data_IF_798226118362
#
_entry.id   IF_798226118362
#
_cell.length_a   1.000
_cell.length_b   1.000
_cell.length_c   1.000
_cell.angle_alpha   90.00
_cell.angle_beta   90.00
_cell.angle_gamma   90.00
#
_symmetry.space_group_name_H-M   'P 1'
#
loop_
_entity.id
_entity.type
_entity.pdbx_description
1 polymer ?
#
# COMPACT_ATOMS: atom_id res chain seq x y z
N UNK A 1 -2.61 9.46 -0.87
CA UNK A 1 -1.47 9.54 -2.33
C UNK A 1 -1.44 10.94 -3.13
N UNK A 2 -0.27 11.18 -3.02
CA UNK A 2 -0.03 12.30 -4.24
C UNK A 2 0.88 12.29 -4.95
N UNK A 3 0.33 12.86 -6.15
CA UNK A 3 1.75 13.32 -7.12
C UNK A 3 2.61 13.62 -7.28
N UNK A 4 3.91 13.41 -7.33
CA UNK A 4 4.80 14.71 -7.70
C UNK A 4 4.62 15.74 -8.13
N UNK A 5 3.74 16.13 -9.50
CA UNK A 5 3.81 17.20 -9.81
C UNK A 5 2.79 17.62 -9.26
N UNK A 6 1.74 17.67 -8.29
CA UNK A 6 0.92 18.25 -7.33
C UNK A 6 1.19 18.49 -6.14
N UNK A 7 2.80 18.27 -5.93
CA UNK A 7 3.65 18.69 -5.16
C UNK A 7 4.48 19.65 -5.35
N UNK A 8 4.97 19.95 -6.39
CA UNK A 8 5.99 21.15 -7.10
C UNK A 8 4.80 22.03 -7.22
N UNK A 9 5.70 23.25 -6.88
CA UNK A 9 4.88 24.64 -7.45
C UNK A 9 3.81 25.59 -6.26
N UNK A 10 3.74 24.39 -5.51
CA UNK A 10 2.81 24.36 -4.38
C UNK A 10 3.66 25.36 -3.36
N UNK A 11 2.63 26.59 -2.56
CA UNK A 11 3.34 26.91 -1.81
C UNK A 11 3.31 26.59 -0.47
N UNK A 12 4.61 26.44 0.32
CA UNK A 12 4.86 26.23 2.00
C UNK A 12 4.30 27.03 2.60
N UNK A 13 3.45 26.84 3.54
CA UNK A 13 2.89 27.11 4.51
C UNK A 13 2.92 27.11 6.30
N UNK A 14 3.61 27.70 7.06
CA UNK A 14 3.89 27.51 8.46
C UNK A 14 2.49 27.55 8.95
N UNK A 15 1.78 26.36 9.80
CA UNK A 15 1.05 26.17 10.83
C UNK A 15 0.80 27.45 12.25
N UNK A 16 2.16 27.36 12.38
CA UNK A 16 2.30 28.03 13.72
C UNK A 16 2.41 29.80 13.89
N UNK A 17 2.72 30.28 12.50
CA UNK A 17 3.23 31.44 12.01
C UNK A 17 1.91 32.41 11.03
N UNK A 18 1.05 31.19 10.22
CA UNK A 18 0.25 31.43 9.17
C UNK A 18 0.66 32.41 7.76
N UNK A 19 2.10 32.13 7.95
CA UNK A 19 3.00 32.81 7.07
C UNK A 19 3.50 31.38 5.87
N UNK A 20 3.69 32.29 4.97
CA UNK A 20 4.15 31.84 3.41
C UNK A 20 5.92 31.62 3.38
N UNK A 21 6.44 30.68 3.97
CA UNK A 21 7.35 30.29 3.49
C UNK A 21 8.34 30.28 2.71
N UNK A 22 7.82 29.75 1.46
CA UNK A 22 7.90 30.07 -0.05
C UNK A 22 7.20 28.43 -0.71
N UNK A 23 7.64 28.38 -1.76
CA UNK A 23 7.31 27.33 -2.90
C UNK A 23 8.37 26.16 -3.03
N UNK A 24 7.95 25.11 -3.31
CA UNK A 24 8.37 23.80 -3.13
C UNK A 24 8.92 23.70 -4.69
N UNK A 25 10.04 23.69 -4.88
CA UNK A 25 10.81 24.05 -6.35
C UNK A 25 10.96 22.39 -6.53
N UNK A 26 11.49 21.57 -5.94
CA UNK A 26 11.82 20.69 -6.12
C UNK A 26 11.66 19.32 -5.22
N UNK A 27 11.51 18.20 -5.27
CA UNK A 27 11.78 16.66 -4.41
C UNK A 27 12.88 16.49 -4.42
N UNK A 28 13.90 15.69 -3.72
CA UNK A 28 15.25 15.38 -3.13
C UNK A 28 14.83 13.60 -2.37
N UNK A 29 14.90 13.11 -3.47
CA UNK A 29 14.57 11.53 -3.22
C UNK A 29 15.98 11.16 -2.86
N UNK A 30 15.62 9.95 -1.48
CA UNK A 30 16.50 9.13 -0.71
C UNK A 30 16.56 7.74 -2.23
N UNK A 31 17.92 7.28 -2.26
CA UNK A 31 17.55 6.32 -3.52
C UNK A 31 17.97 5.10 -2.40
N UNK A 32 18.20 4.93 -1.30
CA UNK A 32 18.50 3.94 -0.47
C UNK A 32 17.25 3.07 -0.23
N UNK A 33 16.21 4.03 0.44
CA UNK A 33 15.03 3.84 0.81
C UNK A 33 13.90 3.90 -0.17
N UNK A 34 13.39 4.56 -1.03
CA UNK A 34 13.03 5.27 -2.03
C UNK A 34 11.67 5.83 -1.79
N UNK A 35 12.27 6.86 -0.79
CA UNK A 35 11.74 7.86 0.44
C UNK A 35 12.25 9.00 -0.43
N UNK A 36 11.14 10.34 -0.17
CA UNK A 36 11.24 11.23 0.03
C UNK A 36 11.85 12.20 0.96
N UNK A 37 13.00 12.72 1.56
CA UNK A 37 13.39 12.85 2.74
C UNK A 37 13.83 14.94 3.19
N UNK A 38 13.57 14.86 1.70
CA UNK A 38 13.56 16.78 1.73
C UNK A 38 12.85 17.42 0.55
N UNK A 39 12.21 18.25 0.92
CA UNK A 39 11.54 19.09 -0.08
C UNK A 39 12.49 20.80 -0.25
N UNK A 40 12.88 20.93 -1.42
CA UNK A 40 13.85 22.47 -1.66
C UNK A 40 12.86 23.64 -2.18
N UNK A 41 13.03 24.34 -1.54
CA UNK A 41 12.22 25.95 -1.26
C UNK A 41 12.89 26.73 -1.98
N UNK A 42 11.57 27.55 -2.87
CA UNK A 42 12.48 28.69 -3.76
C UNK A 42 11.91 30.06 -3.09
N UNK A 43 12.43 30.71 -2.58
CA UNK A 43 12.32 32.10 -1.77
C UNK A 43 12.79 33.08 -3.09
N UNK A 44 11.88 34.23 -3.56
CA UNK A 44 12.23 35.31 -4.59
C UNK A 44 13.39 36.25 -3.82
N UNK A 45 13.91 35.98 -3.12
CA UNK A 45 14.49 36.90 -1.99
C UNK A 45 16.27 36.37 -2.20
N UNK A 46 16.13 35.35 -1.91
CA UNK A 46 17.29 34.11 -1.92
C UNK A 46 18.36 33.57 -2.60
N UNK A 47 18.55 33.85 -4.03
CA UNK A 47 19.72 33.14 -5.05
C UNK A 47 21.03 32.43 -4.74
N UNK A 48 21.58 32.66 -3.27
CA UNK A 48 22.68 31.86 -2.82
C UNK A 48 22.49 30.81 -1.73
N UNK A 49 21.58 30.50 -1.09
CA UNK A 49 21.16 29.69 -0.46
C UNK A 49 20.18 28.71 -0.70
N UNK A 50 20.38 27.24 -1.20
CA UNK A 50 19.15 26.31 -1.47
C UNK A 50 18.85 26.16 0.12
N UNK A 51 17.66 26.47 0.13
CA UNK A 51 16.56 25.80 1.50
C UNK A 51 16.39 24.85 1.63
N UNK A 52 15.75 23.56 1.92
CA UNK A 52 15.11 22.86 2.43
C UNK A 52 14.48 21.85 3.32
N UNK A 53 13.29 21.53 3.40
CA UNK A 53 12.47 21.07 4.52
C UNK A 53 12.58 19.73 4.43
N UNK A 54 13.07 19.04 5.63
CA UNK A 54 12.83 17.43 5.85
C UNK A 54 11.18 16.65 5.63
N UNK A 55 10.95 15.59 5.01
CA UNK A 55 9.65 15.51 4.58
C UNK A 55 9.09 15.35 6.33
N UNK A 56 9.85 14.93 7.15
CA UNK A 56 8.99 14.56 8.60
C UNK A 56 8.50 15.76 9.13
N UNK A 57 9.12 16.93 9.25
CA UNK A 57 8.81 18.02 9.60
C UNK A 57 7.55 18.59 8.39
N UNK A 58 6.83 17.76 7.09
CA UNK A 58 5.49 18.29 6.79
C UNK A 58 4.49 17.75 7.47
N UNK A 59 3.41 18.73 7.53
CA UNK A 59 2.52 18.25 8.71
C UNK A 59 1.10 17.65 7.52
N UNK A 60 0.95 18.03 6.04
CA UNK A 60 0.09 17.36 5.22
C UNK A 60 0.58 18.09 3.89
N UNK A 61 -0.04 17.73 2.90
CA UNK A 61 0.08 18.07 1.44
C UNK A 61 -1.04 18.22 1.04
N UNK A 62 -1.51 19.36 0.93
CA UNK A 62 -2.45 19.50 0.70
C UNK A 62 -3.13 19.84 -1.01
N UNK A 63 -4.09 20.20 -1.88
CA UNK A 63 -4.48 20.39 -2.73
C UNK A 63 -3.59 22.07 -3.31
N UNK A 64 -3.69 23.25 -2.45
CA UNK A 64 -3.57 24.37 -2.52
C UNK A 64 -1.88 24.90 -1.91
N UNK A 65 -1.51 23.89 -0.86
CA UNK A 65 -0.27 23.68 0.33
C UNK A 65 0.26 22.62 0.71
N UNK A 66 1.82 23.11 0.81
CA UNK A 66 2.62 22.08 1.80
C UNK A 66 2.34 23.01 2.98
N UNK A 67 1.74 21.95 4.05
CA UNK A 67 1.81 22.52 5.56
C UNK A 67 2.97 21.93 6.27
N UNK A 68 3.69 22.74 6.85
CA UNK A 68 4.68 22.57 8.22
C UNK A 68 4.70 23.09 9.46
N UNK A 69 4.88 22.86 10.56
CA UNK A 69 4.55 22.63 12.05
C UNK A 69 4.72 24.10 12.23
N UNK A 70 5.97 24.99 11.69
CA UNK A 70 6.85 26.31 11.85
C UNK A 70 7.74 26.30 10.84
N UNK A 71 8.03 27.84 10.30
CA UNK A 71 8.93 27.98 9.73
C UNK A 71 10.75 27.59 9.64
N UNK A 72 10.80 27.65 10.92
CA UNK A 72 12.11 27.22 11.47
C UNK A 72 12.32 26.10 11.22
N UNK A 73 11.98 25.39 10.45
CA UNK A 73 12.13 23.90 10.20
C UNK A 73 12.73 23.98 8.61
N UNK A 74 12.82 25.20 7.88
CA UNK A 74 13.47 25.19 6.96
C UNK A 74 15.51 25.46 7.15
N UNK A 75 15.91 24.32 6.17
CA UNK A 75 17.51 23.98 6.76
C UNK A 75 18.35 24.63 5.17
N UNK A 76 19.30 24.78 5.55
CA UNK A 76 20.16 25.54 4.50
C UNK A 76 21.12 23.54 3.86
N UNK A 77 20.55 23.63 2.70
CA UNK A 77 21.42 22.35 2.16
C UNK A 77 22.55 22.50 1.84
N UNK A 78 23.01 23.71 2.16
CA UNK A 78 24.81 23.80 2.20
C UNK A 78 25.66 23.21 4.09
N UNK A 79 24.41 23.56 4.98
CA UNK A 79 25.09 22.92 5.88
C UNK A 79 24.68 21.35 6.50
N UNK A 80 24.35 20.76 5.37
CA UNK A 80 23.81 19.64 5.44
C UNK A 80 24.41 18.48 4.24
N UNK A 81 26.09 17.88 4.66
CA UNK A 81 26.75 17.46 3.58
C UNK A 81 26.12 16.08 2.83
N UNK A 82 24.56 15.39 3.92
CA UNK A 82 23.87 14.86 3.27
C UNK A 82 23.11 14.57 2.06
N UNK A 83 21.92 15.77 2.51
CA UNK A 83 21.56 16.57 1.28
C UNK A 83 22.09 17.40 -0.20
N UNK A 84 23.31 17.87 0.45
CA UNK A 84 24.05 18.64 -0.82
C UNK A 84 24.51 17.41 -1.54
N UNK A 85 24.82 16.35 -0.88
CA UNK A 85 25.34 14.87 -1.67
C UNK A 85 24.05 14.27 -2.91
N UNK A 86 23.02 14.51 -2.09
CA UNK A 86 21.85 13.98 -2.73
C UNK A 86 21.55 14.91 -4.05
N UNK A 87 21.31 16.36 -3.51
CA UNK A 87 21.07 17.30 -4.71
C UNK A 87 22.32 16.99 -5.88
N UNK A 88 23.52 16.96 -5.42
CA UNK A 88 24.73 16.76 -6.43
C UNK A 88 24.32 15.34 -7.31
N UNK A 89 24.03 14.28 -6.71
CA UNK A 89 23.52 13.14 -7.16
C UNK A 89 22.58 13.18 -8.41
N UNK A 90 21.81 14.13 -8.02
CA UNK A 90 20.53 14.62 -9.21
C UNK A 90 19.81 13.83 -9.71
N UNK A 91 19.49 12.62 -8.10
CA UNK A 91 18.48 11.40 -8.40
C UNK A 91 17.26 12.05 -8.69
N UNK A 92 16.61 11.91 -10.04
CA UNK A 92 15.48 11.96 -10.44
C UNK A 92 14.79 11.07 -10.84
N UNK A 93 13.42 10.80 -10.61
CA UNK A 93 12.64 9.43 -10.96
C UNK A 93 12.29 9.95 -12.30
N UNK A 94 11.70 11.38 -12.59
CA UNK A 94 10.80 12.20 -14.37
C UNK A 94 11.74 12.00 -15.05
N UNK A 95 11.91 11.45 -16.21
CA UNK A 95 12.25 11.19 -17.55
C UNK A 95 13.36 10.22 -17.11
N UNK A 96 13.40 9.67 -16.32
CA UNK A 96 14.35 8.22 -16.34
C UNK A 96 13.74 7.32 -17.07
N UNK A 97 14.71 6.22 -17.60
CA UNK A 97 14.32 4.90 -18.18
C UNK A 97 14.61 4.37 -17.64
N UNK A 98 13.33 3.09 -17.42
CA UNK A 98 13.36 2.38 -16.39
C UNK A 98 14.39 0.87 -17.00
N UNK A 99 14.99 0.19 -16.70
CA UNK A 99 15.53 -1.29 -17.15
C UNK A 99 15.74 -1.96 -16.58
N UNK A 100 15.53 -3.05 -16.74
CA UNK A 100 15.52 -4.67 -15.65
C UNK A 100 16.45 -4.90 -15.54
N UNK A 101 17.13 -5.58 -14.02
CA UNK A 101 18.48 -6.31 -13.77
C UNK A 101 18.90 -6.92 -15.58
N UNK A 102 18.14 -7.38 -16.62
CA UNK A 102 19.19 -8.02 -17.81
C UNK A 102 19.29 -7.19 -18.69
N UNK A 103 18.92 -5.95 -18.27
CA UNK A 103 19.19 -4.49 -19.25
C UNK A 103 18.13 -4.38 -20.26
N UNK A 104 16.73 -4.79 -20.23
CA UNK A 104 15.90 -4.83 -21.22
C UNK A 104 15.14 -3.51 -20.42
N UNK A 105 14.99 -2.46 -21.37
CA UNK A 105 14.06 -1.03 -21.43
C UNK A 105 12.52 -1.99 -21.11
N UNK A 106 12.04 -1.26 -20.17
CA UNK A 106 10.24 -1.50 -20.06
C UNK A 106 9.75 0.05 -20.32
N UNK A 107 10.31 1.09 -20.79
CA UNK A 107 9.80 2.68 -20.51
C UNK A 107 10.43 3.64 -20.24
N UNK A 108 9.73 4.92 -19.87
CA UNK A 108 10.25 5.65 -19.72
C UNK A 108 9.20 6.26 -18.21
N UNK A 109 9.96 6.96 -17.27
CA UNK A 109 9.51 7.05 -16.15
C UNK A 109 8.69 8.69 -16.14
N UNK A 110 7.39 8.71 -16.23
CA UNK A 110 7.12 10.50 -16.32
C UNK A 110 6.33 10.96 -15.24
N UNK A 111 6.06 9.95 -14.00
CA UNK A 111 5.69 10.67 -12.76
C UNK A 111 5.75 9.55 -11.88
N UNK A 112 5.54 10.23 -10.57
CA UNK A 112 5.70 8.77 -9.46
C UNK A 112 5.14 9.76 -8.34
N UNK A 113 3.96 8.83 -7.17
CA UNK A 113 3.27 8.59 -6.90
C UNK A 113 3.64 8.74 -5.05
N UNK A 114 3.81 9.44 -4.24
CA UNK A 114 4.17 9.12 -3.01
C UNK A 114 2.94 9.25 -1.97
N UNK A 115 3.32 8.46 -0.96
CA UNK A 115 2.26 8.43 0.36
C UNK A 115 2.92 9.77 0.71
N UNK A 116 1.78 10.31 1.22
CA UNK A 116 1.62 12.05 2.22
C UNK A 116 1.90 12.04 3.51
N UNK A 117 1.44 10.59 4.13
CA UNK A 117 1.72 10.60 5.79
C UNK A 117 3.72 10.14 5.64
N UNK A 118 3.66 9.11 4.97
CA UNK A 118 5.29 8.80 5.28
C UNK A 118 6.27 9.36 4.22
N UNK A 119 5.86 9.69 3.31
CA UNK A 119 6.60 10.32 2.10
C UNK A 119 7.61 9.16 1.42
N UNK A 120 6.64 7.94 1.65
CA UNK A 120 7.74 6.82 0.66
C UNK A 120 6.95 7.07 -1.10
N UNK A 121 7.97 6.94 -1.61
CA UNK A 121 7.35 6.53 -3.21
C UNK A 121 6.38 5.25 -2.84
N UNK A 122 5.57 5.27 -3.56
CA UNK A 122 4.06 3.72 -3.79
C UNK A 122 4.45 3.55 -5.03
N UNK A 123 4.41 4.09 -5.99
CA UNK A 123 4.49 3.72 -7.40
C UNK A 123 5.05 4.68 -8.73
N UNK A 124 5.62 4.59 -9.50
CA UNK A 124 6.09 5.47 -10.63
C UNK A 124 5.07 4.61 -11.92
N UNK A 125 4.72 5.93 -12.45
CA UNK A 125 3.66 5.73 -13.75
C UNK A 125 5.01 5.40 -15.00
N UNK A 126 5.16 4.49 -15.72
CA UNK A 126 5.80 4.58 -16.96
C UNK A 126 5.17 4.77 -18.03
N UNK A 127 5.96 5.42 -18.99
CA UNK A 127 4.96 5.19 -20.47
C UNK A 127 5.78 4.58 -21.09
N UNK A 128 5.36 3.15 -21.61
CA UNK A 128 5.44 2.49 -22.89
C UNK A 128 5.26 2.93 -24.19
N UNK A 129 5.70 2.01 -25.13
CA UNK A 129 5.87 2.26 -26.46
C UNK A 129 4.03 2.39 -26.73
N UNK A 130 3.10 1.81 -26.34
CA UNK A 130 2.04 1.66 -26.71
C UNK A 130 1.20 1.49 -25.25
N UNK A 131 1.15 2.17 -24.67
CA UNK A 131 0.06 2.29 -23.23
C UNK A 131 0.98 3.11 -21.90
N UNK A 132 0.23 3.80 -21.11
CA UNK A 132 0.97 3.93 -19.67
C UNK A 132 0.43 3.28 -18.93
N UNK A 133 1.55 2.64 -18.14
CA UNK A 133 1.81 1.59 -16.40
C UNK A 133 1.82 2.05 -15.72
N UNK A 134 1.91 1.67 -14.51
CA UNK A 134 2.12 2.41 -12.96
C UNK A 134 3.00 1.40 -12.66
N UNK A 135 3.94 1.16 -12.27
CA UNK A 135 5.01 -0.17 -11.41
C UNK A 135 4.81 0.64 -10.12
N UNK A 136 4.66 -0.20 -8.98
CA UNK A 136 4.55 0.14 -8.01
C UNK A 136 6.26 0.00 -7.55
N UNK A 137 6.56 0.86 -6.23
CA UNK A 137 8.10 0.76 -6.07
C UNK A 137 8.50 -0.46 -5.36
N UNK A 138 7.48 -0.89 -4.85
CA UNK A 138 8.23 -2.61 -4.31
C UNK A 138 9.21 -3.14 -5.81
N UNK A 139 8.93 -2.80 -6.42
CA UNK A 139 9.87 -3.36 -8.28
C UNK A 139 10.95 -2.64 -8.15
N UNK A 140 10.88 -1.89 -7.39
CA UNK A 140 12.41 -0.81 -8.01
C UNK A 140 13.51 -1.11 -7.17
N UNK A 141 14.85 -1.38 -7.81
CA UNK A 141 16.23 -1.50 -7.37
C UNK A 141 16.75 -0.38 -6.47
N UNK A 142 16.97 0.29 -7.67
CA UNK A 142 17.69 1.73 -7.94
C UNK A 142 17.18 2.45 -8.08
N UNK A 143 17.31 3.91 -7.40
CA UNK A 143 17.31 5.19 -8.33
C UNK A 143 18.28 6.01 -8.45
N UNK A 144 18.18 6.07 -10.15
CA UNK A 144 19.35 6.42 -10.50
C UNK A 144 19.12 7.70 -10.85
N UNK A 145 20.41 8.87 -11.66
CA UNK A 145 20.18 10.06 -12.30
C UNK A 145 19.32 10.22 -13.26
N UNK A 146 19.80 8.57 -14.65
CA UNK A 146 19.26 9.02 -15.79
C UNK A 146 18.43 7.60 -16.10
N UNK A 147 18.87 6.45 -14.93
CA UNK A 147 18.46 5.24 -15.49
C UNK A 147 17.49 5.09 -14.26
N UNK A 148 16.35 4.31 -14.12
CA UNK A 148 15.75 3.46 -13.03
C UNK A 148 16.15 1.61 -13.14
N UNK A 149 16.56 1.22 -12.32
CA UNK A 149 16.60 -0.37 -11.76
C UNK A 149 15.99 -1.05 -11.61
N UNK A 150 15.04 -1.98 -12.42
CA UNK A 150 13.65 -2.51 -11.54
C UNK A 150 14.43 -4.60 -11.45
N UNK A 151 13.24 -5.24 -11.13
CA UNK A 151 13.08 -6.60 -11.00
C UNK A 151 12.60 -7.32 -12.35
N UNK A 152 13.07 -8.32 -12.36
CA UNK A 152 13.04 -8.89 -14.28
C UNK A 152 11.45 -9.09 -14.03
N UNK A 153 10.89 -9.38 -12.79
CA UNK A 153 9.33 -9.52 -13.49
C UNK A 153 8.48 -8.34 -13.29
N UNK A 154 9.05 -7.01 -12.93
CA UNK A 154 8.64 -6.05 -12.86
C UNK A 154 7.25 -5.53 -13.88
N UNK A 155 7.71 -6.16 -15.32
CA UNK A 155 6.54 -6.37 -16.42
C UNK A 155 5.39 -6.85 -16.27
N UNK A 156 5.05 -7.84 -15.49
CA UNK A 156 4.51 -8.87 -15.02
C UNK A 156 3.65 -7.88 -13.79
N UNK A 157 4.09 -7.08 -13.15
CA UNK A 157 3.42 -6.38 -11.69
C UNK A 157 3.41 -4.98 -12.24
N UNK A 158 3.35 -4.74 -13.54
CA UNK A 158 2.62 -3.16 -13.97
C UNK A 158 1.24 -3.17 -14.48
N UNK A 159 0.74 -2.33 -13.54
CA UNK A 159 -0.36 -2.05 -13.26
C UNK A 159 -1.21 -0.74 -14.25
N UNK A 160 -2.14 -1.07 -15.07
CA UNK A 160 -2.73 -0.29 -16.07
C UNK A 160 -3.29 1.24 -15.08
N UNK A 161 -3.58 1.34 -13.94
CA UNK A 161 -4.19 2.22 -13.26
C UNK A 161 -3.50 2.48 -11.77
N UNK A 162 -2.99 3.76 -11.70
CA UNK A 162 -2.49 4.12 -10.45
C UNK A 162 -3.00 3.87 -9.02
N UNK A 163 -4.58 3.99 -9.61
CA UNK A 163 -5.37 3.58 -8.03
C UNK A 163 -5.69 2.14 -7.60
N UNK A 164 -5.14 1.02 -7.97
CA UNK A 164 -4.36 0.29 -7.82
C UNK A 164 -3.53 0.20 -7.10
N UNK A 165 -2.81 1.21 -6.84
CA UNK A 165 -1.47 0.63 -5.88
C UNK A 165 -1.47 0.71 -4.41
N UNK A 166 -3.04 1.41 -3.81
CA UNK A 166 -3.49 1.49 -2.67
C UNK A 166 -4.23 0.63 -2.23
N UNK A 167 -4.59 -0.48 -3.25
CA UNK A 167 -5.02 -1.67 -2.55
C UNK A 167 -4.41 -2.44 -2.74
N UNK A 168 -3.06 -2.26 -3.56
CA UNK A 168 -1.49 -3.32 -2.46
C UNK A 168 -1.08 -3.13 -1.35
N UNK A 169 -1.43 -2.16 -0.99
CA UNK A 169 -0.34 -1.84 0.33
C UNK A 169 -2.05 -2.46 1.85
N UNK A 170 -3.19 -1.73 1.05
CA UNK A 170 -4.27 -2.25 1.77
C UNK A 170 -4.64 -3.96 1.57
N UNK A 171 -4.37 -4.95 2.73
CA UNK A 171 -5.21 -6.27 2.02
C UNK A 171 -6.56 -6.57 1.99
N UNK A 172 -7.42 -5.38 1.35
CA UNK A 172 -8.52 -5.98 0.75
C UNK A 172 -8.51 -6.07 -0.73
N UNK A 173 -8.91 -7.48 -1.00
CA UNK A 173 -8.96 -7.95 -2.64
C UNK A 173 -10.04 -6.64 -3.04
N UNK A 174 -9.64 -5.70 -3.59
CA UNK A 174 -10.96 -5.78 -4.55
C UNK A 174 -11.06 -5.92 -6.04
N UNK A 175 -12.54 -7.34 -5.25
CA UNK A 175 -13.15 -7.69 -6.74
C UNK A 175 -13.90 -6.30 -7.60
N UNK A 176 -13.41 -6.39 -9.15
CA UNK A 176 -14.64 -6.05 -10.11
C UNK A 176 -14.23 -7.33 -11.26
N UNK A 177 -14.68 -8.43 -11.19
CA UNK A 177 -16.01 -9.04 -11.98
C UNK A 177 -15.84 -8.95 -13.30
N UNK A 178 -15.04 -10.57 -13.56
CA UNK A 178 -16.23 -11.26 -14.55
C UNK A 178 -16.24 -12.90 -14.13
N UNK A 179 -17.31 -13.04 -14.69
CA UNK A 179 -18.07 -13.80 -14.14
C UNK A 179 -18.46 -15.20 -14.61
N UNK A 180 -17.38 -15.86 -14.84
CA UNK A 180 -17.16 -16.86 -15.24
C UNK A 180 -16.21 -17.88 -14.61
N UNK A 181 -15.86 -17.44 -13.35
CA UNK A 181 -14.59 -18.28 -13.37
C UNK A 181 -14.61 -18.96 -11.83
N UNK A 182 -15.98 -18.95 -11.11
CA UNK A 182 -16.04 -19.58 -9.67
C UNK A 182 -15.62 -20.74 -8.85
N UNK A 183 -15.14 -21.01 -9.83
CA UNK A 183 -14.67 -23.12 -8.84
C UNK A 183 -13.28 -23.35 -9.30
N UNK A 184 -12.13 -22.33 -9.04
CA UNK A 184 -10.62 -21.97 -9.27
C UNK A 184 -10.30 -21.60 -8.17
N UNK A 185 -11.02 -20.81 -7.26
CA UNK A 185 -10.73 -19.86 -6.17
C UNK A 185 -10.71 -20.56 -4.92
N UNK A 186 -11.38 -21.89 -5.02
CA UNK A 186 -12.03 -22.57 -3.36
C UNK A 186 -10.56 -23.14 -3.09
N UNK A 187 -9.27 -23.67 -4.30
CA UNK A 187 -8.51 -24.99 -3.48
C UNK A 187 -7.24 -24.03 -3.49
N UNK A 188 -7.20 -22.62 -3.79
CA UNK A 188 -6.01 -21.59 -3.09
C UNK A 188 -6.06 -21.02 -1.88
N UNK A 189 -7.17 -21.22 -1.00
CA UNK A 189 -6.72 -20.39 0.14
C UNK A 189 -6.91 -21.45 1.46
N UNK A 190 -6.28 -22.95 0.82
CA UNK A 190 -5.85 -24.28 2.11
C UNK A 190 -4.62 -23.77 2.38
N UNK A 191 -3.37 -22.72 1.77
CA UNK A 191 -2.31 -22.86 2.22
C UNK A 191 -1.30 -22.03 2.21
N UNK A 192 -1.70 -21.17 3.18
CA UNK A 192 -0.89 -20.04 4.18
C UNK A 192 -1.18 -20.32 5.58
N UNK A 193 -1.19 -21.47 6.29
CA UNK A 193 -0.50 -22.05 7.67
C UNK A 193 0.29 -20.70 8.28
N UNK A 194 -0.56 -19.38 8.46
CA UNK A 194 0.37 -18.53 9.75
C UNK A 194 -0.33 -17.79 10.22
N UNK A 195 -1.48 -18.60 11.42
CA UNK A 195 -1.54 -18.30 12.94
C UNK A 195 -2.14 -19.83 12.93
N UNK A 196 -1.82 -20.33 14.09
CA UNK A 196 -2.09 -21.64 14.63
C UNK A 196 -2.73 -20.78 16.08
N UNK A 197 -2.09 -19.72 16.66
CA UNK A 197 -2.79 -19.42 18.25
C UNK A 197 -4.10 -18.53 17.73
N UNK A 198 -4.14 -17.61 17.00
CA UNK A 198 -5.35 -17.14 16.71
C UNK A 198 -6.48 -17.90 16.51
N UNK A 199 -6.28 -19.01 15.34
CA UNK A 199 -7.57 -20.32 14.71
C UNK A 199 -7.33 -20.77 16.20
N UNK A 200 -6.92 -21.24 17.19
CA UNK A 200 -7.65 -22.03 18.45
C UNK A 200 -8.14 -20.74 19.03
N UNK A 201 -7.99 -19.68 19.35
CA UNK A 201 -8.86 -18.95 20.50
C UNK A 201 -9.94 -18.32 19.94
N UNK A 202 -10.12 -18.31 18.14
CA UNK A 202 -10.67 -18.31 17.31
C UNK A 202 -12.32 -19.65 17.94
N UNK A 203 -11.73 -20.55 17.29
CA UNK A 203 -12.85 -21.90 17.66
C UNK A 203 -13.19 -22.00 18.93
N UNK A 204 -12.21 -21.72 20.18
CA UNK A 204 -12.82 -21.84 21.62
C UNK A 204 -14.01 -20.78 21.45
N UNK A 205 -13.52 -19.92 21.65
CA UNK A 205 -14.90 -18.51 21.50
C UNK A 205 -16.34 -19.18 20.17
N UNK A 206 -16.05 -19.49 19.63
CA UNK A 206 -17.18 -19.95 18.84
C UNK A 206 -18.28 -21.47 18.94
N UNK A 207 -17.07 -22.32 20.02
CA UNK A 207 -17.70 -23.42 20.79
C UNK A 207 -18.46 -22.61 21.85
N UNK A 208 -18.39 -21.56 23.09
CA UNK A 208 -18.80 -21.05 23.52
C UNK A 208 -20.39 -20.60 23.22
N UNK A 209 -19.93 -20.27 22.00
CA UNK A 209 -21.27 -19.28 21.34
C UNK A 209 -22.31 -20.00 20.81
N UNK A 210 -22.32 -21.29 20.38
CA UNK A 210 -22.82 -22.14 19.53
C UNK A 210 -23.28 -23.82 20.46
N UNK A 211 -22.09 -23.62 21.59
CA UNK A 211 -23.19 -24.65 22.68
C UNK A 211 -24.48 -24.20 23.23
N UNK A 212 -24.96 -25.18 23.60
CA UNK A 212 -26.37 -24.65 24.08
C UNK A 212 -27.77 -24.56 23.32
N UNK A 213 -26.80 -23.76 21.83
CA UNK A 213 -27.94 -23.71 20.64
C UNK A 213 -28.80 -24.47 20.11
N UNK A 214 -30.00 -24.71 19.96
CA UNK A 214 -30.60 -25.81 18.76
C UNK A 214 -30.94 -25.20 16.97
N UNK A 215 -30.45 -26.60 16.77
CA UNK A 215 -30.66 -26.35 14.98
C UNK A 215 -32.19 -26.16 14.54
N UNK A 216 -32.46 -25.29 13.67
CA UNK A 216 -33.24 -25.06 12.70
C UNK A 216 -33.50 -25.94 11.46
N UNK A 217 -32.17 -26.46 11.26
CA UNK A 217 -32.29 -27.44 10.09
C UNK A 217 -31.40 -28.35 10.20
N UNK A 218 -31.48 -29.56 9.32
CA UNK A 218 -30.67 -30.86 8.99
C UNK A 218 -29.20 -29.68 8.37
N UNK A 219 -28.04 -30.46 9.55
CA UNK A 219 -26.84 -29.99 8.85
C UNK A 219 -25.80 -30.77 8.53
N UNK A 220 -25.09 -30.52 7.22
CA UNK A 220 -24.74 -31.98 6.49
C UNK A 220 -23.14 -31.69 6.90
N UNK A 221 -22.00 -32.95 6.29
CA UNK A 221 -20.77 -32.65 6.25
C UNK A 221 -20.56 -32.43 4.64
N UNK A 222 -19.23 -32.18 4.43
CA UNK A 222 -18.69 -31.89 3.03
C UNK A 222 -19.49 -33.03 2.09
N UNK A 223 -19.07 -34.36 2.73
CA UNK A 223 -19.32 -35.27 2.21
C UNK A 223 -21.04 -35.77 1.93
N UNK A 224 -21.91 -35.06 2.23
CA UNK A 224 -22.95 -34.91 2.34
C UNK A 224 -23.84 -35.77 2.55
N UNK A 225 -23.20 -36.41 4.40
CA UNK A 225 -23.69 -36.99 5.27
C UNK A 225 -24.40 -36.21 6.35
N UNK A 226 -25.64 -36.30 6.67
CA UNK A 226 -26.22 -35.62 8.35
C UNK A 226 -25.65 -35.94 9.32
N UNK A 227 -24.89 -34.61 9.58
CA UNK A 227 -24.12 -34.38 10.92
C UNK A 227 -25.16 -34.33 12.27
N UNK A 228 -25.82 -33.37 12.23
CA UNK A 228 -26.93 -33.27 13.13
C UNK A 228 -28.26 -32.67 13.14
N UNK A 229 -29.24 -33.47 12.75
CA UNK A 229 -30.70 -33.20 12.71
C UNK A 229 -31.32 -32.04 12.88
N UNK A 230 -32.32 -31.19 12.07
CA UNK A 230 -33.17 -30.10 12.51
C UNK A 230 -34.00 -30.58 14.03
N UNK A 231 -33.62 -29.82 15.29
CA UNK A 231 -34.39 -29.90 16.20
C UNK A 231 -33.06 -30.24 17.66
N UNK A 232 -31.83 -30.72 16.88
CA UNK A 232 -30.74 -31.16 17.73
C UNK A 232 -30.35 -30.09 18.79
N UNK A 233 -30.18 -30.31 19.72
CA UNK A 233 -29.71 -29.00 20.78
C UNK A 233 -27.74 -29.29 21.08
N UNK A 234 -27.35 -28.09 20.46
CA UNK A 234 -25.76 -28.17 20.16
C UNK A 234 -24.94 -28.93 21.66
N UNK A 235 -24.27 -29.79 21.45
CA UNK A 235 -23.47 -29.73 23.22
C UNK A 235 -21.89 -28.67 22.17
N UNK A 236 -21.19 -28.77 23.55
CA UNK A 236 -19.60 -28.35 23.21
C UNK A 236 -18.95 -29.97 22.43
N UNK A 237 -18.96 -30.80 22.36
CA UNK A 237 -18.86 -31.95 21.61
C UNK A 237 -19.10 -31.58 20.42
N UNK A 238 -20.82 -31.47 20.28
CA UNK A 238 -21.27 -31.58 18.68
C UNK A 238 -20.81 -30.35 18.16
N UNK A 239 -19.97 -29.32 18.32
CA UNK A 239 -19.82 -28.45 17.77
C UNK A 239 -18.44 -28.90 17.66
N UNK A 240 -17.62 -29.37 18.25
CA UNK A 240 -16.31 -29.58 18.19
C UNK A 240 -16.01 -30.57 16.80
N UNK A 241 -16.69 -31.14 16.87
CA UNK A 241 -17.18 -32.19 15.41
C UNK A 241 -17.60 -31.51 14.31
N UNK A 242 -18.43 -30.56 14.62
CA UNK A 242 -18.71 -30.15 13.06
C UNK A 242 -17.13 -28.91 12.94
N UNK A 243 -16.55 -28.43 13.66
CA UNK A 243 -14.81 -28.08 13.51
C UNK A 243 -14.20 -28.76 13.38
N UNK A 244 -14.30 -29.74 13.40
CA UNK A 244 -13.47 -31.08 12.88
C UNK A 244 -13.46 -31.62 11.30
N UNK A 245 -14.97 -31.65 10.98
CA UNK A 245 -15.72 -31.90 9.42
C UNK A 245 -15.66 -30.62 8.39
N UNK A 246 -15.22 -29.67 9.14
CA UNK A 246 -14.85 -28.48 8.40
C UNK A 246 -15.22 -27.12 7.97
N UNK A 247 -14.64 -26.19 7.93
CA UNK A 247 -15.07 -24.59 8.20
C UNK A 247 -16.39 -24.38 7.50
N UNK A 248 -16.66 -25.25 6.38
CA UNK A 248 -18.37 -25.05 5.34
C UNK A 248 -19.20 -25.62 6.37
N UNK A 249 -18.85 -26.63 7.43
CA UNK A 249 -19.92 -27.09 8.26
C UNK A 249 -20.41 -26.18 9.83
N UNK A 250 -19.12 -25.76 10.06
CA UNK A 250 -19.61 -25.18 11.35
C UNK A 250 -20.41 -23.98 10.86
N UNK A 251 -19.83 -23.21 9.75
CA UNK A 251 -21.03 -22.00 9.33
C UNK A 251 -22.59 -22.09 9.36
N UNK A 252 -22.36 -23.16 8.37
CA UNK A 252 -23.84 -24.16 8.60
C UNK A 252 -24.66 -24.20 9.50
N UNK A 253 -24.11 -24.44 10.75
CA UNK A 253 -24.65 -25.06 12.09
C UNK A 253 -25.01 -23.18 12.31
N UNK A 254 -23.96 -22.10 12.23
CA UNK A 254 -23.86 -20.75 12.58
C UNK A 254 -25.13 -20.17 12.15
N UNK A 255 -25.31 -20.31 10.92
CA UNK A 255 -26.31 -20.04 9.81
C UNK A 255 -28.32 -20.67 10.69
N UNK A 256 -28.20 -21.32 11.04
CA UNK A 256 -29.26 -22.36 11.35
C UNK A 256 -29.37 -22.69 12.94
N UNK A 257 -29.05 -22.03 13.55
CA UNK A 257 -29.13 -21.67 15.26
C UNK A 257 -29.90 -21.00 15.72
N UNK A 258 -31.22 -21.58 16.95
CA UNK A 258 -31.99 -20.61 17.59
C UNK A 258 -31.14 -19.29 18.03
N UNK A 259 -31.37 -17.92 18.16
CA UNK A 259 -31.04 -17.31 18.66
C UNK A 259 -31.21 -17.64 20.50
#
# INVERSE_FOLDING_TARGET
MKASAQMIGLPIISIADGAQIGTVKSLVINPEKGSIDFLTVEQDDVQLSLKAIPFKKVVGVGEFAVTVETGHDVIDLSEIPIANQLVNKQIRIKNTKAITRKGQLLGEANEFFIDEETGEIIGIALHLENKEAVLPATEVLTYGKDILVVHDEAKQTLLDDPAQLLKAESGQPVAEMDEDGLSAQMDAIAENAENVEALHTLREKQVALLAGKRLTKDVYDADGRLLFAAGTTLREEDVRKAQEAGPGVIVDVSMNVEA
#
